data_IF_808428151186
#
_entry.id   IF_808428151186
#
_cell.length_a   1.000
_cell.length_b   1.000
_cell.length_c   1.000
_cell.angle_alpha   90.00
_cell.angle_beta   90.00
_cell.angle_gamma   90.00
#
_symmetry.space_group_name_H-M   'P 1'
#
loop_
_entity.id
_entity.type
_entity.pdbx_description
1 polymer ?
#
# COMPACT_ATOMS: atom_id res chain seq x y z
N UNK A 1 -13.44 -0.46 21.45
CA UNK A 1 -13.25 -1.19 20.07
C UNK A 1 -12.98 0.25 19.80
N UNK A 2 -11.24 0.67 19.51
CA UNK A 2 -10.68 1.52 18.62
C UNK A 2 -11.10 1.28 16.76
N UNK A 3 -11.64 1.80 16.01
CA UNK A 3 -11.43 1.48 14.61
C UNK A 3 -10.20 2.41 14.16
N UNK A 4 -9.19 1.94 14.38
CA UNK A 4 -7.67 2.71 13.73
C UNK A 4 -7.98 2.43 11.99
N UNK A 5 -8.67 4.18 11.69
CA UNK A 5 -8.84 4.06 10.14
C UNK A 5 -7.34 4.61 9.86
N UNK A 6 -6.79 2.86 9.34
CA UNK A 6 -5.89 3.68 8.76
C UNK A 6 -5.76 4.18 7.22
N UNK A 7 -5.78 5.38 7.71
CA UNK A 7 -5.74 6.51 6.50
C UNK A 7 -4.45 6.37 5.52
N UNK A 8 -4.97 5.43 4.76
CA UNK A 8 -3.35 5.15 3.37
C UNK A 8 -3.44 7.06 3.01
N UNK A 9 -2.33 7.44 3.02
CA UNK A 9 -2.13 8.60 3.13
C UNK A 9 -1.41 8.68 1.57
N UNK A 10 -2.25 10.42 1.04
CA UNK A 10 -1.63 10.59 -0.06
C UNK A 10 -0.14 10.91 -0.03
N UNK A 11 0.79 10.74 0.97
CA UNK A 11 1.49 11.31 1.73
C UNK A 11 2.81 10.32 1.97
N UNK A 12 3.78 10.11 1.12
CA UNK A 12 4.75 9.34 2.15
C UNK A 12 4.97 8.97 3.66
N UNK A 13 4.96 9.51 4.36
CA UNK A 13 5.47 10.24 5.95
C UNK A 13 4.55 9.38 6.69
N UNK A 14 3.13 9.33 6.69
CA UNK A 14 2.77 8.69 7.14
C UNK A 14 2.37 7.41 7.09
N UNK A 15 2.51 7.16 5.36
CA UNK A 15 2.67 5.44 5.12
C UNK A 15 3.68 4.76 6.02
N UNK A 16 5.11 5.30 5.95
CA UNK A 16 6.24 4.82 6.82
C UNK A 16 5.71 4.28 8.21
N UNK A 17 5.04 5.03 8.61
CA UNK A 17 4.70 5.29 10.56
C UNK A 17 3.59 3.99 10.47
N UNK A 18 3.03 4.04 9.39
CA UNK A 18 1.75 2.84 9.58
C UNK A 18 2.22 1.46 9.47
N UNK A 19 3.20 1.36 8.73
CA UNK A 19 4.31 0.10 8.02
C UNK A 19 5.05 -0.29 9.60
N UNK A 20 5.73 0.72 9.83
CA UNK A 20 6.12 0.30 11.46
C UNK A 20 5.10 -0.17 12.23
N UNK A 21 3.84 0.23 12.73
CA UNK A 21 3.25 -0.05 13.35
C UNK A 21 2.39 -1.13 13.23
N UNK A 22 2.74 -1.85 11.81
CA UNK A 22 2.68 -3.03 11.31
C UNK A 22 3.38 -4.25 11.57
N UNK A 23 4.89 -3.54 12.44
CA UNK A 23 5.68 -4.58 12.26
C UNK A 23 6.51 -4.61 11.10
N UNK A 24 6.35 -3.90 9.79
CA UNK A 24 7.26 -4.20 8.67
C UNK A 24 7.72 -2.62 8.26
N UNK A 25 7.98 -2.55 6.88
CA UNK A 25 8.59 -1.38 6.83
C UNK A 25 8.79 -0.50 5.09
N UNK A 26 8.51 0.35 4.99
CA UNK A 26 8.21 0.81 3.35
C UNK A 26 9.96 0.95 2.61
N UNK A 27 9.90 0.23 1.81
CA UNK A 27 11.50 0.09 0.98
C UNK A 27 10.91 1.40 -0.11
N UNK A 28 10.21 1.25 -1.04
CA UNK A 28 10.17 2.59 -2.09
C UNK A 28 8.75 2.94 -2.29
N UNK A 29 8.34 4.33 -2.41
CA UNK A 29 7.39 4.96 -2.73
C UNK A 29 7.54 5.99 -3.98
N UNK A 30 6.62 5.43 -5.27
CA UNK A 30 6.85 6.74 -5.86
C UNK A 30 5.68 6.88 -6.77
N UNK A 31 5.13 8.01 -6.66
CA UNK A 31 3.98 8.84 -7.07
C UNK A 31 3.86 9.31 -8.28
N UNK A 32 3.26 8.75 -9.44
CA UNK A 32 3.32 8.95 -10.88
C UNK A 32 2.35 9.67 -10.87
N UNK A 33 2.50 11.00 -11.69
CA UNK A 33 0.88 11.93 -11.60
C UNK A 33 0.23 11.74 -13.09
N UNK A 34 0.86 10.72 -14.59
CA UNK A 34 0.12 10.61 -15.70
C UNK A 34 0.47 9.19 -16.06
N UNK A 35 -0.74 7.98 -16.00
CA UNK A 35 -1.50 8.26 -15.19
C UNK A 35 -1.62 8.10 -13.44
N UNK A 36 -2.61 9.18 -13.05
CA UNK A 36 -2.26 8.97 -11.18
C UNK A 36 -2.00 7.83 -10.15
N UNK A 37 -0.81 7.27 -10.43
CA UNK A 37 -0.49 5.73 -10.02
C UNK A 37 0.43 6.08 -8.74
N UNK A 38 0.12 5.09 -7.76
CA UNK A 38 1.21 5.11 -6.61
C UNK A 38 1.65 3.67 -6.92
N UNK A 39 2.78 3.40 -6.86
CA UNK A 39 4.11 2.45 -6.94
C UNK A 39 4.72 2.27 -5.38
N UNK A 40 4.69 1.06 -4.50
CA UNK A 40 4.51 0.65 -3.37
C UNK A 40 5.66 0.23 -3.21
N UNK A 41 6.74 -0.67 -2.81
CA UNK A 41 7.51 -1.30 -2.26
C UNK A 41 7.59 -1.13 -0.84
N UNK A 42 7.10 -2.69 -0.04
CA UNK A 42 7.34 -2.80 1.16
C UNK A 42 7.44 -4.08 1.43
N UNK A 43 8.37 -4.13 3.17
CA UNK A 43 8.22 -5.37 3.52
C UNK A 43 7.41 -5.55 4.77
N UNK A 44 6.73 -6.71 5.02
CA UNK A 44 5.11 -7.28 6.04
C UNK A 44 6.12 -8.50 6.11
N UNK A 45 4.80 -8.98 7.13
CA UNK A 45 4.95 -10.03 7.59
C UNK A 45 3.66 -10.48 6.81
N UNK A 46 2.81 -11.59 6.67
CA UNK A 46 1.62 -11.94 5.83
C UNK A 46 0.17 -11.79 6.88
N UNK A 47 0.60 -11.31 8.54
CA UNK A 47 -0.82 -10.74 8.79
C UNK A 47 -0.91 -9.00 8.91
N UNK A 48 0.36 -8.85 8.70
CA UNK A 48 0.63 -7.46 8.64
C UNK A 48 -0.09 -6.57 7.58
N UNK A 49 0.14 -7.65 5.86
CA UNK A 49 0.26 -7.42 4.77
C UNK A 49 -1.61 -7.75 4.52
N UNK A 50 -2.38 -8.59 5.08
CA UNK A 50 -3.77 -8.41 4.76
C UNK A 50 -4.32 -7.42 5.47
N UNK A 51 -3.91 -6.75 6.69
CA UNK A 51 -4.39 -5.95 7.10
C UNK A 51 -4.23 -5.13 6.59
N UNK A 52 -3.26 -4.26 5.88
CA UNK A 52 -2.68 -3.14 5.08
C UNK A 52 -4.10 -3.38 3.65
N UNK A 53 -4.29 -4.17 3.42
CA UNK A 53 -4.98 -4.82 2.38
C UNK A 53 -6.52 -4.53 2.60
N UNK A 54 -6.75 -4.76 4.05
CA UNK A 54 -8.28 -4.31 4.55
C UNK A 54 -8.24 -2.60 4.56
N UNK A 55 -7.25 -2.29 5.07
CA UNK A 55 -7.61 -0.97 5.51
C UNK A 55 -7.39 0.17 3.98
N UNK A 56 -7.42 -0.35 3.01
CA UNK A 56 -6.84 0.48 1.36
C UNK A 56 -8.00 1.27 1.39
N UNK A 57 -7.76 2.85 1.34
CA UNK A 57 -8.97 3.40 1.13
C UNK A 57 -9.99 3.13 -0.67
N UNK A 58 -11.32 2.96 -0.22
CA UNK A 58 -12.00 2.30 -1.75
C UNK A 58 -11.67 3.32 -2.59
N UNK A 59 -11.36 4.75 -2.72
CA UNK A 59 -10.83 5.52 -4.10
C UNK A 59 -9.71 5.25 -4.50
N UNK A 60 -8.94 4.00 -4.01
CA UNK A 60 -7.48 3.43 -4.38
C UNK A 60 -7.73 2.03 -5.20
N UNK A 61 -7.70 1.45 -6.06
CA UNK A 61 -8.13 0.11 -6.71
C UNK A 61 -6.52 -0.49 -6.85
N UNK A 62 -6.19 -1.72 -6.35
CA UNK A 62 -4.76 -2.72 -6.88
C UNK A 62 -5.08 -2.87 -8.43
N UNK A 63 -4.27 -1.98 -8.88
CA UNK A 63 -3.77 -2.18 -10.56
C UNK A 63 -2.84 -3.61 -10.86
N UNK A 64 -1.56 -3.81 -9.92
CA UNK A 64 -0.85 -4.97 -9.64
C UNK A 64 -0.57 -5.01 -8.58
N UNK A 65 -0.46 -6.61 -7.58
CA UNK A 65 0.67 -6.75 -6.92
C UNK A 65 1.42 -7.82 -7.30
N UNK A 66 2.48 -7.85 -6.88
CA UNK A 66 3.11 -9.01 -6.44
C UNK A 66 4.16 -8.89 -5.01
N UNK A 67 3.87 -10.30 -4.77
CA UNK A 67 4.38 -10.60 -3.56
C UNK A 67 5.64 -12.03 -3.58
N UNK A 68 6.33 -11.90 -3.19
CA UNK A 68 7.76 -12.76 -2.84
C UNK A 68 7.95 -12.90 -1.41
N UNK A 69 8.18 -14.38 -1.26
CA UNK A 69 8.55 -14.59 0.30
C UNK A 69 10.14 -14.44 0.14
N UNK A 70 10.81 -13.99 1.42
CA UNK A 70 12.15 -13.91 1.56
C UNK A 70 12.48 -14.14 3.02
N UNK A 71 13.70 -14.31 3.43
CA UNK A 71 13.76 -14.83 4.83
C UNK A 71 13.55 -14.33 5.64
N UNK A 72 13.57 -12.56 5.47
CA UNK A 72 12.64 -11.73 6.52
C UNK A 72 11.16 -11.22 6.62
N UNK A 73 10.72 -12.27 5.67
CA UNK A 73 9.44 -11.46 5.66
C UNK A 73 8.25 -11.90 4.27
N UNK A 74 7.79 -11.52 3.75
CA UNK A 74 7.20 -11.12 2.11
C UNK A 74 7.40 -9.49 1.52
N UNK A 75 8.30 -9.49 0.92
CA UNK A 75 8.22 -8.04 0.24
C UNK A 75 7.12 -8.16 -1.24
N UNK A 76 6.60 -7.16 -0.94
CA UNK A 76 5.48 -6.71 -1.63
C UNK A 76 5.41 -5.51 -2.49
N UNK A 77 5.38 -5.85 -3.95
CA UNK A 77 5.59 -4.49 -4.73
C UNK A 77 3.89 -4.53 -5.38
N UNK A 78 3.10 -3.20 -4.71
CA UNK A 78 1.62 -2.87 -5.23
C UNK A 78 2.02 -1.39 -6.13
N UNK A 79 0.92 -1.79 -6.89
CA UNK A 79 0.66 -0.57 -7.54
C UNK A 79 -0.80 0.17 -7.45
N UNK A 80 -1.28 1.02 -6.70
CA UNK A 80 -2.19 1.59 -6.51
C UNK A 80 -2.84 2.56 -7.71
N UNK A 81 -3.95 2.55 -8.46
CA UNK A 81 -4.32 3.53 -9.27
C UNK A 81 -5.13 4.13 -8.73
N UNK A 82 -5.62 5.53 -9.18
CA UNK A 82 -7.15 6.17 -8.58
C UNK A 82 -8.20 5.70 -9.27
N UNK A 83 -9.34 5.60 -8.21
CA UNK A 83 -10.64 4.99 -8.64
C UNK A 83 -11.18 5.63 -9.60
N UNK A 84 -11.05 7.62 -9.74
CA UNK A 84 -11.85 7.72 -10.67
C UNK A 84 -11.04 8.49 -12.06
N UNK A 85 -9.85 8.02 -11.85
CA UNK A 85 -9.29 7.70 -13.51
C UNK A 85 -9.58 6.77 -14.47
N UNK A 86 -9.81 5.15 -13.36
CA UNK A 86 -10.03 3.77 -13.74
C UNK A 86 -11.31 3.78 -15.27
N UNK A 87 -11.82 5.35 -15.52
CA UNK A 87 -12.97 5.40 -16.19
C UNK A 87 -12.57 5.84 -17.79
N UNK A 88 -11.62 5.07 -18.22
CA UNK A 88 -11.67 5.07 -19.76
C UNK A 88 -11.45 3.49 -20.52
N UNK A 89 -12.80 3.23 -20.68
CA UNK A 89 -13.58 1.90 -21.17
C UNK A 89 -13.72 2.34 -22.53
#
# INVERSE_FOLDING_TARGET
MGQQVLIVPDEPEDLGTQLYQLGGRLLRFQQQEKPAQQKIRLQLAFDGLLRLLEALPSTRRIGQMKIERQPEGLTTQLTLISSEEAVDE
#
